data_IF_495343262250
#
_entry.id   IF_495343262250
#
_cell.length_a   1.000
_cell.length_b   1.000
_cell.length_c   1.000
_cell.angle_alpha   90.00
_cell.angle_beta   90.00
_cell.angle_gamma   90.00
#
_symmetry.space_group_name_H-M   'P 1'
#
loop_
_entity.id
_entity.type
_entity.pdbx_description
1 polymer ?
#
# COMPACT_ATOMS: atom_id res chain seq x y z
N UNK A 1 -4.78 3.46 -35.72
CA UNK A 1 -4.84 3.60 -34.78
C UNK A 1 -4.24 2.75 -33.40
N UNK A 2 -2.95 2.74 -33.63
CA UNK A 2 -2.53 2.16 -32.23
C UNK A 2 -2.52 2.40 -30.57
N UNK A 3 -3.79 1.98 -29.65
CA UNK A 3 -3.69 2.16 -28.61
C UNK A 3 -2.57 1.68 -27.84
N UNK A 4 -2.00 2.82 -27.25
CA UNK A 4 -0.94 2.62 -26.40
C UNK A 4 -1.43 2.47 -24.70
N UNK A 5 -1.59 1.38 -24.73
CA UNK A 5 -2.46 0.96 -23.13
C UNK A 5 -1.01 0.39 -22.69
N UNK A 6 -0.41 1.90 -21.49
CA UNK A 6 0.45 2.10 -20.65
C UNK A 6 0.72 1.03 -19.18
N UNK A 7 0.31 -0.23 -19.31
CA UNK A 7 -0.14 -1.15 -18.34
C UNK A 7 1.09 -1.25 -17.85
N UNK A 8 2.47 -1.77 -17.97
CA UNK A 8 3.52 -1.79 -17.25
C UNK A 8 4.02 -0.59 -16.54
N UNK A 9 3.74 0.64 -17.20
CA UNK A 9 3.99 2.39 -16.41
C UNK A 9 2.48 2.31 -15.26
N UNK A 10 1.31 1.83 -15.21
CA UNK A 10 0.88 1.90 -14.12
C UNK A 10 0.69 0.76 -13.16
N UNK A 11 1.42 -0.67 -13.60
CA UNK A 11 1.63 -1.37 -12.46
C UNK A 11 2.80 -1.07 -11.93
N UNK A 12 3.59 -0.77 -12.32
CA UNK A 12 5.23 0.03 -11.78
C UNK A 12 4.45 1.27 -10.83
N UNK A 13 3.68 2.01 -11.09
CA UNK A 13 3.62 3.18 -10.08
C UNK A 13 2.60 2.45 -8.80
N UNK A 14 2.10 1.93 -9.31
CA UNK A 14 1.05 1.02 -8.15
C UNK A 14 2.06 0.52 -7.05
N UNK A 15 3.51 -0.02 -7.44
CA UNK A 15 4.50 -1.14 -7.02
C UNK A 15 5.10 0.10 -6.17
N UNK A 16 5.00 1.35 -6.87
CA UNK A 16 5.88 2.20 -6.59
C UNK A 16 5.19 3.36 -4.81
N UNK A 17 4.06 3.04 -4.93
CA UNK A 17 2.93 3.81 -3.67
C UNK A 17 2.96 2.88 -2.91
N UNK A 18 2.67 1.44 -3.20
CA UNK A 18 2.87 0.38 -2.09
C UNK A 18 4.37 0.07 -1.48
N UNK A 19 5.32 0.21 -1.89
CA UNK A 19 6.78 0.68 -1.42
C UNK A 19 6.93 2.13 -0.23
N UNK A 20 6.58 2.79 -1.02
CA UNK A 20 6.34 3.80 -0.09
C UNK A 20 5.47 3.69 1.47
N UNK A 21 4.31 3.48 1.24
CA UNK A 21 3.50 2.84 2.25
C UNK A 21 3.58 1.84 2.96
N UNK A 22 4.45 1.09 2.62
CA UNK A 22 5.43 0.20 3.16
C UNK A 22 6.48 0.75 4.14
N UNK A 23 7.54 1.86 3.67
CA UNK A 23 8.42 2.58 4.30
C UNK A 23 7.93 3.20 5.04
N UNK A 24 7.08 3.82 5.27
CA UNK A 24 6.79 4.86 5.77
C UNK A 24 5.57 3.95 7.30
N UNK A 25 5.37 3.14 6.98
CA UNK A 25 5.13 2.39 8.34
C UNK A 25 5.93 1.43 9.22
N UNK A 26 7.27 1.27 8.49
CA UNK A 26 8.01 0.73 9.07
C UNK A 26 9.05 1.82 9.88
N UNK A 27 9.49 2.63 9.31
CA UNK A 27 9.67 4.14 10.01
C UNK A 27 9.09 4.41 11.30
N UNK A 28 7.33 4.54 10.75
CA UNK A 28 6.53 4.76 12.00
C UNK A 28 6.78 3.68 13.38
N UNK A 29 6.85 2.44 12.97
CA UNK A 29 7.38 1.48 13.91
C UNK A 29 8.39 1.76 14.55
N UNK A 30 9.21 1.93 14.08
CA UNK A 30 10.70 1.70 14.27
C UNK A 30 10.88 3.40 14.80
N UNK A 31 10.30 4.38 15.01
CA UNK A 31 9.97 5.54 15.58
C UNK A 31 9.42 5.82 16.86
N UNK A 32 8.44 5.17 16.90
CA UNK A 32 6.78 5.07 17.75
C UNK A 32 8.22 3.81 18.70
N UNK A 33 8.47 2.79 18.46
CA UNK A 33 9.02 2.05 19.58
C UNK A 33 10.18 2.43 20.27
N UNK A 34 11.12 3.74 19.86
CA UNK A 34 12.27 4.20 20.01
C UNK A 34 11.42 5.52 21.09
N UNK A 35 10.58 6.08 20.81
CA UNK A 35 9.86 6.78 21.73
C UNK A 35 9.44 6.41 23.19
N UNK A 36 8.66 5.41 22.69
CA UNK A 36 8.08 4.12 23.87
C UNK A 36 9.21 4.34 24.84
N UNK A 37 10.27 3.54 24.62
CA UNK A 37 11.41 3.75 24.89
C UNK A 37 12.04 4.28 26.06
N UNK A 38 11.84 5.43 25.11
CA UNK A 38 12.24 6.74 26.29
C UNK A 38 11.43 7.43 27.10
N UNK A 39 10.23 7.33 26.92
CA UNK A 39 8.88 7.48 28.01
C UNK A 39 9.21 6.68 29.02
N UNK A 40 9.66 5.01 28.88
CA UNK A 40 9.76 4.03 29.74
C UNK A 40 10.42 4.37 31.00
N UNK A 41 11.66 4.78 30.02
CA UNK A 41 13.10 4.63 31.06
C UNK A 41 12.69 6.17 31.65
N UNK A 42 12.02 7.17 31.10
CA UNK A 42 12.44 8.76 31.82
C UNK A 42 10.76 9.03 32.45
N UNK A 43 9.93 8.67 32.34
CA UNK A 43 8.10 9.10 32.63
C UNK A 43 7.89 7.54 33.57
N UNK A 44 8.34 6.47 33.05
CA UNK A 44 7.94 5.37 33.98
C UNK A 44 6.87 4.63 33.04
N UNK A 45 6.23 4.06 33.39
CA UNK A 45 5.71 2.73 33.31
C UNK A 45 3.68 2.97 32.60
N UNK A 46 3.27 3.72 33.82
CA UNK A 46 2.46 4.36 33.22
C UNK A 46 2.11 5.43 31.64
N UNK A 47 2.90 6.33 31.80
CA UNK A 47 3.53 6.92 30.72
C UNK A 47 3.51 6.16 29.72
N UNK A 48 4.25 5.50 29.48
CA UNK A 48 5.02 4.29 28.67
C UNK A 48 3.32 3.63 28.08
N UNK A 49 2.52 3.36 28.86
CA UNK A 49 1.31 2.35 28.72
C UNK A 49 0.49 3.13 27.83
N UNK A 50 0.11 4.46 28.34
CA UNK A 50 -0.79 5.46 27.92
C UNK A 50 -0.20 6.02 26.63
N UNK A 51 1.16 6.08 26.21
CA UNK A 51 1.80 6.43 24.68
C UNK A 51 1.56 5.23 24.17
N UNK A 52 1.87 3.63 24.23
CA UNK A 52 1.83 2.65 23.57
C UNK A 52 0.07 2.87 23.09
N UNK A 53 -1.00 2.86 23.91
CA UNK A 53 -2.12 3.07 23.52
C UNK A 53 -2.48 3.53 22.04
N UNK A 54 -2.17 4.76 22.27
CA UNK A 54 -2.35 5.70 20.33
C UNK A 54 -1.28 5.28 19.88
N UNK A 55 -0.09 4.85 20.05
CA UNK A 55 1.31 4.52 19.16
C UNK A 55 0.40 2.91 18.21
N UNK A 56 -0.39 2.35 18.98
CA UNK A 56 -0.95 1.01 18.46
C UNK A 56 -2.10 1.29 17.40
N UNK A 57 -2.77 2.57 17.65
CA UNK A 57 -4.03 3.18 17.48
C UNK A 57 -3.30 3.90 15.73
N UNK A 58 -2.38 4.73 16.07
CA UNK A 58 -1.71 5.07 14.82
C UNK A 58 -1.32 4.03 14.10
N UNK A 59 -0.60 2.48 14.41
CA UNK A 59 0.13 1.32 13.79
C UNK A 59 -0.76 1.01 13.23
N UNK A 60 -2.17 1.03 13.65
CA UNK A 60 -3.13 0.47 12.74
C UNK A 60 -3.90 1.03 11.50
N UNK A 61 -3.30 2.24 11.77
CA UNK A 61 -4.12 3.47 10.67
C UNK A 61 -2.98 3.22 9.56
N UNK A 62 -1.50 3.29 9.97
CA UNK A 62 -0.68 3.04 8.64
C UNK A 62 -0.75 1.60 7.75
N UNK A 63 -1.52 0.49 8.76
CA UNK A 63 -1.96 -0.45 8.23
C UNK A 63 -2.90 -0.48 6.93
N UNK A 64 -3.72 -0.04 7.53
CA UNK A 64 -5.33 0.34 6.84
C UNK A 64 -4.66 1.07 5.21
N UNK A 65 -3.47 2.08 5.71
CA UNK A 65 -2.68 2.68 4.49
C UNK A 65 -1.83 1.75 3.46
N UNK A 66 -1.33 0.93 3.99
CA UNK A 66 -0.38 -0.65 3.11
C UNK A 66 -2.05 -1.16 2.21
N UNK A 67 -3.01 -1.61 3.10
CA UNK A 67 -4.01 -2.19 2.41
C UNK A 67 -4.68 -1.60 1.76
N UNK A 68 -4.90 -0.15 1.70
CA UNK A 68 -5.46 0.36 0.59
C UNK A 68 -4.85 0.82 -0.59
N UNK A 69 -3.44 0.31 -0.62
CA UNK A 69 -2.40 0.53 -1.69
C UNK A 69 -2.59 -1.41 -2.12
N UNK A 70 -2.82 -2.22 -1.23
CA UNK A 70 -2.85 -3.33 -2.14
C UNK A 70 -4.24 -3.78 -2.82
N UNK A 71 -5.22 -2.80 -2.56
CA UNK A 71 -6.16 -2.43 -3.11
C UNK A 71 -6.65 -2.04 -4.49
N UNK A 72 -5.44 -0.99 -4.41
CA UNK A 72 -5.06 -0.22 -5.73
C UNK A 72 -4.30 -1.44 -6.92
N UNK A 73 -3.75 -2.30 -6.28
CA UNK A 73 -3.03 -3.60 -7.20
C UNK A 73 -4.21 -4.51 -7.69
N UNK A 74 -5.55 -5.07 -7.19
CA UNK A 74 -6.39 -5.47 -7.50
C UNK A 74 -7.21 -4.88 -8.12
N UNK A 75 -7.40 -3.98 -8.19
CA UNK A 75 -8.20 -2.95 -9.32
C UNK A 75 -7.47 -2.76 -10.36
N UNK A 76 -5.84 -2.99 -10.55
CA UNK A 76 -5.16 -2.57 -11.78
C UNK A 76 -5.46 -3.66 -12.20
N UNK A 77 -5.20 -5.07 -11.49
CA UNK A 77 -5.28 -6.41 -12.32
C UNK A 77 -6.37 -6.69 -12.62
N UNK A 78 -7.41 -6.35 -12.05
CA UNK A 78 -8.85 -6.96 -12.73
C UNK A 78 -9.12 -5.67 -14.33
N UNK A 79 -8.73 -5.18 -14.06
CA UNK A 79 -8.92 -3.70 -15.68
C UNK A 79 -8.03 -4.09 -16.09
N UNK A 80 -6.69 -4.56 -16.45
CA UNK A 80 -5.88 -5.75 -17.34
C UNK A 80 -6.55 -6.76 -17.78
N UNK A 81 -6.88 -7.27 -17.11
CA UNK A 81 -7.45 -8.77 -17.26
C UNK A 81 -8.99 -8.87 -18.61
N UNK A 82 -9.87 -8.03 -18.19
CA UNK A 82 -10.76 -7.38 -18.46
C UNK A 82 -10.34 -6.88 -20.06
N UNK A 83 -9.35 -6.11 -20.21
CA UNK A 83 -9.32 -5.59 -21.26
C UNK A 83 -8.26 -6.05 -22.24
N UNK A 84 -7.75 -7.71 -21.76
CA UNK A 84 -6.54 -8.67 -22.68
C UNK A 84 -8.22 -9.53 -22.67
N UNK A 85 -9.35 -9.60 -22.25
CA UNK A 85 -10.02 -10.36 -22.60
C UNK A 85 -11.19 -9.70 -24.10
N UNK A 86 -11.37 -8.58 -23.92
CA UNK A 86 -12.16 -7.80 -24.51
C UNK A 86 -11.24 -7.18 -26.17
N UNK A 87 -9.91 -7.38 -26.06
CA UNK A 87 -8.96 -7.40 -27.42
C UNK A 87 -8.73 -8.65 -27.70
N UNK A 88 -8.52 -9.81 -26.81
CA UNK A 88 -8.87 -10.96 -27.52
C UNK A 88 -9.79 -10.94 -28.30
N UNK A 89 -10.90 -10.87 -27.73
CA UNK A 89 -12.65 -11.13 -29.06
C UNK A 89 -12.73 -10.00 -29.61
N UNK A 90 -11.76 -8.91 -29.92
CA UNK A 90 -11.86 -8.28 -30.77
C UNK A 90 -10.78 -8.59 -31.53
N UNK A 91 -9.60 -8.90 -31.70
CA UNK A 91 -8.41 -9.60 -32.44
C UNK A 91 -8.82 -10.88 -33.52
N UNK A 92 -9.69 -12.11 -32.46
CA UNK A 92 -10.33 -12.95 -33.39
C UNK A 92 -11.83 -12.47 -34.01
N UNK A 93 -12.40 -11.75 -33.88
CA UNK A 93 -13.69 -10.87 -34.59
C UNK A 93 -12.91 -10.13 -35.86
N UNK A 94 -12.24 -9.54 -36.16
CA UNK A 94 -11.39 -9.29 -37.00
C UNK A 94 -10.51 -9.74 -37.86
N UNK A 95 -9.53 -10.78 -37.60
CA UNK A 95 -8.61 -11.55 -37.89
C UNK A 95 -7.71 -12.86 -36.92
N UNK A 96 -8.66 -13.80 -37.81
CA UNK A 96 -7.35 -15.12 -38.14
C UNK A 96 -7.55 -15.33 -39.37
#
# INVERSE_FOLDING_TARGET
MTILYNYPLMQAGVADIKSHAQKVREETETMGNRIEGIIRERLGGQAAEAFHTIFMSWMKDCDVMVQATDALGLVLDGSVTNMQGTDSSNARRFGA
#
